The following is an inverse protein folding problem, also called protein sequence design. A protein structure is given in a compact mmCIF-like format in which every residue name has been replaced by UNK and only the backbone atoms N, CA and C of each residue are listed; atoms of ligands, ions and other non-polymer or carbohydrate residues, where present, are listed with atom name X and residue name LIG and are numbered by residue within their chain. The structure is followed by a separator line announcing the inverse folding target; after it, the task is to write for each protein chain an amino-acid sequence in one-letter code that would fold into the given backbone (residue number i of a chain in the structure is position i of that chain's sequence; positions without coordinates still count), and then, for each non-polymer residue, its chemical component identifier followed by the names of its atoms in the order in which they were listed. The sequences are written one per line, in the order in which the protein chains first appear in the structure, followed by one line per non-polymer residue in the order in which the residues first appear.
data_IF_683026265461
#
_entry.id   IF_683026265461
#
_cell.length_a   1.000
_cell.length_b   1.000
_cell.length_c   1.000
_cell.angle_alpha   90.00
_cell.angle_beta   90.00
_cell.angle_gamma   90.00
#
_symmetry.space_group_name_H-M   'P 1'
#
loop_
_entity.id
_entity.type
_entity.pdbx_description
1 polymer ?
#
# COMPACT_ATOMS: atom_id res chain seq x y z
N UNK A 1 0.44 5.63 0.42
CA UNK A 1 0.71 5.78 -1.27
C UNK A 1 -0.61 5.40 -1.66
N UNK A 2 -1.89 6.06 -2.42
CA UNK A 2 -3.22 5.41 -3.11
C UNK A 2 -2.57 4.45 -3.77
N UNK A 3 -3.47 3.63 -3.60
CA UNK A 3 -3.65 2.25 -4.43
C UNK A 3 -4.55 2.39 -5.60
N UNK A 4 -3.16 2.58 -6.60
CA UNK A 4 -3.84 2.41 -8.03
C UNK A 4 -4.25 1.24 -8.77
N UNK A 5 -4.72 0.11 -8.03
CA UNK A 5 -5.00 -1.12 -8.77
C UNK A 5 -4.82 -1.82 -10.41
N UNK A 6 -5.58 -0.75 -11.14
CA UNK A 6 -5.83 -0.92 -12.22
C UNK A 6 -5.06 -0.07 -13.38
N UNK A 7 -4.23 0.85 -12.72
CA UNK A 7 -3.92 2.19 -13.70
C UNK A 7 -4.89 3.27 -13.30
N UNK A 8 -5.16 3.26 -12.00
CA UNK A 8 -6.31 4.42 -11.80
C UNK A 8 -6.65 4.11 -9.90
N UNK A 9 -6.30 5.16 -9.55
CA UNK A 9 -7.10 5.44 -8.14
C UNK A 9 -8.66 5.38 -8.17
N UNK A 10 -9.07 4.43 -7.52
CA UNK A 10 -10.45 3.98 -7.93
C UNK A 10 -11.51 5.25 -7.69
N UNK A 11 -12.26 5.94 -8.91
CA UNK A 11 -13.06 7.04 -8.80
C UNK A 11 -12.33 8.54 -9.13
N UNK A 12 -11.34 8.46 -9.05
CA UNK A 12 -10.10 9.55 -8.95
C UNK A 12 -9.45 9.94 -10.51
N UNK A 13 -9.86 11.07 -10.52
CA UNK A 13 -9.08 11.57 -11.88
C UNK A 13 -7.64 11.89 -11.65
N UNK A 14 -6.85 11.77 -12.41
CA UNK A 14 -5.09 12.18 -11.88
C UNK A 14 -5.02 13.89 -11.96
N UNK A 15 -6.21 14.96 -12.49
CA UNK A 15 -6.08 15.95 -12.60
C UNK A 15 -6.40 16.41 -10.82
N UNK A 16 -7.54 15.48 -9.64
CA UNK A 16 -8.16 15.62 -8.65
C UNK A 16 -6.94 15.00 -7.51
N UNK A 17 -5.92 13.55 -8.51
CA UNK A 17 -4.97 13.40 -7.27
C UNK A 17 -3.65 14.25 -7.16
N UNK A 18 -3.66 15.30 -8.61
CA UNK A 18 -2.34 15.82 -8.63
C UNK A 18 -2.66 17.25 -7.82
N UNK A 19 -3.89 17.56 -7.65
CA UNK A 19 -4.45 19.11 -7.40
C UNK A 19 -4.34 19.00 -5.59
N UNK A 20 -5.68 17.85 -5.62
CA UNK A 20 -6.51 18.60 -4.30
C UNK A 20 -5.90 17.24 -3.32
N UNK A 21 -5.55 15.63 -3.77
CA UNK A 21 -4.55 15.24 -3.17
C UNK A 21 -3.60 15.08 -2.48
N UNK A 22 -2.55 15.74 -3.87
CA UNK A 22 -1.33 15.56 -3.96
C UNK A 22 0.21 14.50 -3.31
N UNK A 23 -0.46 12.68 -3.51
CA UNK A 23 0.03 12.24 -3.35
C UNK A 23 1.67 11.88 -3.63
N UNK A 24 2.73 12.30 -2.97
CA UNK A 24 4.24 11.97 -3.55
C UNK A 24 4.38 10.91 -4.54
N UNK A 25 3.83 9.63 -4.28
CA UNK A 25 4.38 8.51 -4.90
C UNK A 25 2.60 7.39 -4.78
N UNK A 26 2.33 7.00 -5.86
CA UNK A 26 1.07 6.19 -5.89
C UNK A 26 1.90 4.43 -6.01
N UNK A 27 0.58 3.50 -5.92
CA UNK A 27 0.98 2.00 -6.01
C UNK A 27 0.25 2.25 -7.23
N UNK A 28 0.67 1.18 -8.24
CA UNK A 28 0.03 -0.07 -9.22
C UNK A 28 0.21 -0.88 -8.69
N UNK A 29 -0.43 -2.57 -8.95
CA UNK A 29 -0.53 -3.57 -8.61
C UNK A 29 0.23 -4.47 -9.84
N UNK A 30 1.06 -5.06 -10.09
CA UNK A 30 1.59 -5.95 -10.80
C UNK A 30 0.84 -6.80 -11.07
N UNK A 31 0.32 -7.50 -10.37
CA UNK A 31 -0.73 -9.44 -10.77
C UNK A 31 -1.77 -8.28 -11.23
N UNK A 32 -2.56 -7.72 -11.40
CA UNK A 32 -4.07 -7.00 -12.15
C UNK A 32 -3.52 -6.41 -13.12
N UNK A 33 -2.43 -5.96 -13.20
CA UNK A 33 -1.66 -4.87 -14.18
C UNK A 33 -1.40 -5.94 -15.38
N UNK A 34 -0.93 -6.92 -14.97
CA UNK A 34 0.07 -7.94 -15.79
C UNK A 34 -1.68 -9.03 -16.39
N UNK A 35 -2.48 -9.27 -15.76
CA UNK A 35 -3.51 -10.00 -15.94
C UNK A 35 -4.52 -8.67 -17.05
N UNK A 36 -4.66 -7.53 -16.87
CA UNK A 36 -4.86 -6.53 -17.41
C UNK A 36 -4.98 -5.18 -17.52
N UNK A 37 -3.99 -4.36 -18.50
CA UNK A 37 -4.32 -4.80 -19.83
C UNK A 37 -3.81 -5.79 -20.33
N UNK A 38 -2.29 -6.35 -19.53
CA UNK A 38 -1.58 -6.78 -19.86
C UNK A 38 -0.23 -6.09 -19.91
N UNK A 39 1.48 -6.74 -20.10
CA UNK A 39 2.76 -5.66 -19.85
C UNK A 39 2.63 -5.52 -21.24
N UNK A 40 2.53 -6.05 -22.75
CA UNK A 40 2.44 -5.72 -24.04
C UNK A 40 1.80 -4.62 -24.68
N UNK A 41 0.72 -4.26 -23.93
CA UNK A 41 -0.26 -2.95 -23.55
C UNK A 41 0.69 -1.61 -23.14
N UNK A 42 0.86 -2.29 -21.94
CA UNK A 42 1.65 -1.35 -20.79
C UNK A 42 3.33 -0.89 -21.53
N UNK A 43 3.52 -1.81 -22.23
CA UNK A 43 4.93 -1.28 -22.54
C UNK A 43 5.07 -0.61 -24.36
N UNK A 44 3.89 -0.80 -25.02
CA UNK A 44 3.29 -0.10 -26.36
C UNK A 44 3.50 1.31 -25.78
N UNK A 45 2.64 1.15 -25.03
CA UNK A 45 2.38 2.44 -24.27
C UNK A 45 3.06 3.63 -23.71
N UNK A 46 5.02 3.15 -23.73
CA UNK A 46 5.58 3.94 -22.81
C UNK A 46 5.65 3.71 -21.09
N UNK A 47 4.72 2.38 -20.49
CA UNK A 47 5.04 2.31 -19.42
C UNK A 47 3.68 2.52 -18.79
N UNK A 48 3.38 2.79 -17.60
CA UNK A 48 2.64 3.08 -16.98
C UNK A 48 1.92 4.29 -16.52
N UNK A 49 3.13 5.12 -16.70
CA UNK A 49 3.40 6.56 -16.38
C UNK A 49 2.62 7.12 -17.54
N UNK A 50 3.09 6.64 -18.92
CA UNK A 50 2.32 7.13 -20.21
C UNK A 50 0.84 6.48 -20.14
N UNK A 51 0.92 5.43 -19.99
CA UNK A 51 -0.66 4.71 -20.26
C UNK A 51 -1.96 5.72 -19.33
N UNK A 52 -1.72 6.03 -18.06
CA UNK A 52 -2.36 6.43 -17.33
C UNK A 52 -2.05 7.99 -17.01
N UNK A 53 -1.44 8.89 -17.37
CA UNK A 53 -1.31 9.82 -17.61
C UNK A 53 -0.58 10.76 -16.47
N UNK A 54 -0.03 9.83 -15.56
CA UNK A 54 0.78 10.36 -14.41
C UNK A 54 2.13 10.15 -15.08
N UNK A 55 2.67 11.24 -13.81
CA UNK A 55 4.34 12.19 -13.88
C UNK A 55 5.05 11.99 -13.08
N UNK A 56 3.86 11.51 -11.65
CA UNK A 56 4.80 11.38 -10.59
C UNK A 56 5.59 10.12 -9.85
N UNK A 57 6.40 9.56 -9.04
CA UNK A 57 6.60 8.41 -8.78
C UNK A 57 5.63 7.16 -8.44
N UNK A 58 5.62 6.27 -9.51
CA UNK A 58 4.83 5.22 -9.03
C UNK A 58 5.49 3.87 -8.48
N UNK A 59 5.19 2.87 -7.47
CA UNK A 59 5.55 2.02 -7.00
C UNK A 59 4.87 0.57 -7.20
N UNK A 60 5.50 -0.44 -7.96
CA UNK A 60 4.69 -1.67 -8.32
C UNK A 60 4.82 -2.47 -7.56
N UNK A 61 3.94 -3.36 -6.87
CA UNK A 61 4.10 -4.47 -6.23
C UNK A 61 4.89 -5.84 -6.29
N UNK A 62 5.78 -6.97 -5.87
CA UNK A 62 5.66 -7.76 -6.78
C UNK A 62 4.52 -8.53 -7.44
N UNK A 63 3.26 -8.67 -6.85
CA UNK A 63 2.59 -9.85 -7.36
C UNK A 63 2.16 -10.73 -6.39
N UNK A 64 3.26 -10.99 -5.76
CA UNK A 64 2.99 -12.52 -5.00
C UNK A 64 2.02 -12.45 -3.86
N UNK A 65 1.55 -11.07 -3.03
CA UNK A 65 0.41 -11.32 -1.82
C UNK A 65 -1.34 -11.48 -3.23
N UNK A 66 -1.45 -10.83 -4.28
CA UNK A 66 -2.17 -11.06 -4.82
C UNK A 66 -2.24 -12.74 -5.52
N UNK A 67 -1.33 -12.99 -5.72
CA UNK A 67 -1.08 -14.70 -6.48
C UNK A 67 -1.78 -15.27 -4.85
N UNK A 68 -1.43 -15.15 -3.52
CA UNK A 68 -1.97 -15.68 -2.51
C UNK A 68 -3.28 -15.76 -2.35
N UNK A 69 -3.26 -14.08 -2.41
CA UNK A 69 -4.94 -13.64 -1.73
C UNK A 69 -6.05 -13.91 -2.68
N UNK A 70 -6.13 -14.13 -3.92
CA UNK A 70 -6.95 -14.40 -5.38
C UNK A 70 -6.80 -15.48 -5.57
N UNK A 71 -5.71 -16.16 -5.54
CA UNK A 71 -5.87 -17.82 -5.98
C UNK A 71 -6.05 -18.79 -5.51
N UNK A 72 -7.41 -19.58 -5.59
CA UNK A 72 -7.24 -20.67 -4.62
C UNK A 72 -6.64 -22.05 -4.95
N UNK A 73 -6.03 -21.89 -5.94
CA UNK A 73 -5.11 -22.98 -6.80
C UNK A 73 -3.51 -22.67 -6.93
N UNK A 74 -3.03 -22.27 -6.10
CA UNK A 74 -1.70 -21.92 -6.20
C UNK A 74 -0.47 -23.04 -5.92
N UNK A 75 0.28 -23.37 -6.70
CA UNK A 75 1.42 -24.30 -6.35
C UNK A 75 2.72 -23.47 -6.02
N UNK A 76 3.10 -23.36 -4.83
CA UNK A 76 4.61 -22.74 -4.36
C UNK A 76 5.69 -23.87 -5.14
N UNK A 77 6.87 -23.10 -5.37
CA UNK A 77 7.93 -24.18 -5.79
C UNK A 77 9.06 -23.22 -5.20
N UNK A 78 10.18 -23.66 -5.21
CA UNK A 78 11.80 -23.02 -5.45
C UNK A 78 11.71 -22.42 -6.60
N UNK A 79 11.36 -22.50 -7.91
CA UNK A 79 11.56 -21.93 -9.10
C UNK A 79 10.48 -20.90 -9.30
N UNK A 80 9.29 -20.67 -8.21
CA UNK A 80 8.14 -19.73 -8.15
C UNK A 80 7.07 -20.37 -7.79
N UNK A 81 5.57 -19.55 -8.42
CA UNK A 81 4.50 -19.72 -8.36
C UNK A 81 3.88 -20.44 -9.18
N UNK A 82 3.32 -21.23 -9.67
CA UNK A 82 1.84 -21.28 -10.79
C UNK A 82 0.58 -21.11 -10.20
N UNK A 83 -0.39 -19.75 -10.43
CA UNK A 83 -1.50 -19.95 -10.32
C UNK A 83 -2.48 -19.19 -11.50
N UNK A 84 -3.94 -19.43 -10.94
CA UNK A 84 -4.86 -19.39 -11.89
C UNK A 84 -5.74 -17.75 -11.82
N UNK A 85 -5.73 -17.43 -12.68
CA UNK A 85 -6.25 -16.47 -13.08
C UNK A 85 -7.66 -15.90 -12.29
N UNK A 86 -7.84 -15.23 -11.63
CA UNK A 86 -9.31 -14.85 -11.26
C UNK A 86 -10.52 -14.51 -12.31
N UNK A 87 -9.64 -14.08 -13.29
CA UNK A 87 -10.47 -13.31 -14.11
C UNK A 87 -11.11 -14.48 -15.48
N UNK A 88 -10.29 -15.41 -15.47
CA UNK A 88 -10.88 -16.42 -16.51
C UNK A 88 -10.43 -17.92 -16.46
N UNK A 89 -9.47 -17.90 -15.36
CA UNK A 89 -9.22 -19.71 -15.20
C UNK A 89 -8.16 -20.06 -15.45
N UNK A 90 -7.37 -18.87 -16.74
CA UNK A 90 -5.89 -19.60 -16.97
C UNK A 90 -5.00 -19.68 -16.44
N UNK A 91 -4.05 -20.53 -16.58
CA UNK A 91 -2.45 -20.79 -15.80
C UNK A 91 -1.46 -20.07 -16.28
N UNK A 92 -1.04 -19.48 -14.94
CA UNK A 92 0.04 -18.89 -14.91
C UNK A 92 1.38 -19.21 -14.12
N UNK A 93 2.29 -18.36 -14.52
CA UNK A 93 3.96 -18.70 -14.04
C UNK A 93 4.62 -17.62 -13.15
N UNK A 94 4.82 -17.30 -12.00
CA UNK A 94 5.97 -16.45 -11.92
C UNK A 94 7.08 -16.94 -10.94
N UNK A 95 8.18 -16.44 -11.76
CA UNK A 95 9.77 -16.81 -11.18
C UNK A 95 9.55 -15.43 -10.37
N UNK A 96 10.63 -15.54 -9.60
CA UNK A 96 11.57 -14.28 -9.14
C UNK A 96 12.02 -13.15 -10.48
N UNK A 97 12.77 -13.48 -11.60
CA UNK A 97 13.00 -13.20 -12.55
C UNK A 97 11.86 -12.65 -13.25
N UNK A 98 10.85 -13.76 -13.33
CA UNK A 98 9.74 -12.75 -14.60
C UNK A 98 8.43 -11.88 -13.68
N UNK A 99 8.72 -11.83 -12.48
CA UNK A 99 8.09 -11.05 -11.76
C UNK A 99 9.27 -9.36 -11.64
N UNK A 100 10.15 -9.59 -11.92
CA UNK A 100 11.01 -8.23 -12.46
C UNK A 100 11.02 -8.11 -13.98
N UNK A 101 10.92 -9.14 -14.65
CA UNK A 101 10.95 -8.08 -16.28
C UNK A 101 9.07 -8.00 -16.23
N UNK A 102 8.54 -8.38 -15.50
CA UNK A 102 6.84 -7.84 -15.39
C UNK A 102 7.16 -6.36 -15.17
N UNK A 103 7.58 -6.40 -13.72
CA UNK A 103 7.84 -4.96 -13.16
C UNK A 103 8.57 -3.73 -14.30
N UNK A 104 9.37 -4.28 -14.86
CA UNK A 104 9.96 -3.49 -15.90
C UNK A 104 9.32 -3.31 -16.91
N UNK A 105 8.41 -4.21 -17.70
CA UNK A 105 7.93 -3.25 -18.96
C UNK A 105 6.22 -2.51 -18.20
N UNK A 106 6.17 -2.93 -17.09
CA UNK A 106 4.62 -1.92 -16.08
C UNK A 106 5.40 -0.80 -16.33
N UNK A 107 7.10 -0.58 -15.71
CA UNK A 107 7.34 1.35 -15.83
C UNK A 107 7.44 1.61 -14.33
N UNK A 108 7.17 0.89 -13.24
CA UNK A 108 7.45 1.63 -12.02
C UNK A 108 8.70 2.04 -11.71
N UNK A 109 8.84 3.34 -10.90
CA UNK A 109 10.14 4.18 -10.52
C UNK A 109 11.14 2.99 -9.24
N UNK A 110 10.20 2.19 -8.36
CA UNK A 110 10.06 1.00 -7.59
C UNK A 110 9.38 -0.13 -7.57
N UNK A 111 10.24 -0.57 -7.73
CA UNK A 111 9.84 -2.44 -7.93
C UNK A 111 10.38 -2.96 -6.97
N UNK A 112 9.69 -4.32 -6.39
CA UNK A 112 9.64 -5.20 -5.13
C UNK A 112 10.09 -6.45 -5.67
N UNK A 113 11.20 -7.26 -4.85
CA UNK A 113 11.90 -8.10 -4.50
C UNK A 113 10.08 -8.90 -4.91
N UNK A 114 10.50 -10.42 -5.54
CA UNK A 114 9.10 -11.51 -5.43
C UNK A 114 9.37 -11.72 -3.75
N UNK A 115 8.43 -12.17 -3.08
CA UNK A 115 8.35 -12.82 -2.04
C UNK A 115 7.75 -14.08 -1.74
N UNK A 116 7.46 -14.84 -1.02
CA UNK A 116 5.90 -15.12 -0.38
C UNK A 116 5.21 -14.56 1.37
N UNK A 117 4.16 -14.18 0.62
CA UNK A 117 3.40 -13.64 2.14
C UNK A 117 2.84 -14.88 2.49
N UNK A 118 3.63 -15.26 4.27
CA UNK A 118 2.73 -16.44 5.05
C UNK A 118 0.84 -16.04 5.41
N UNK A 119 0.24 -16.59 5.70
CA UNK A 119 -1.37 -16.52 6.05
C UNK A 119 -0.86 -16.13 7.80
N UNK A 120 -1.96 -15.88 7.95
CA UNK A 120 -1.89 -15.72 9.94
C UNK A 120 -2.94 -16.19 10.27
N UNK A 121 -3.14 -17.50 11.31
CA UNK A 121 -1.54 -17.90 12.12
C UNK A 121 -0.29 -18.69 11.24
N UNK A 122 0.52 -18.92 10.83
CA UNK A 122 1.34 -19.75 10.60
C UNK A 122 2.55 -20.70 11.27
N UNK A 123 2.55 -21.68 11.27
CA UNK A 123 3.78 -22.37 11.69
C UNK A 123 4.70 -21.97 12.13
N UNK A 124 5.44 -21.96 13.17
CA UNK A 124 7.12 -21.23 12.72
C UNK A 124 7.93 -22.11 11.76
N UNK A 125 7.55 -23.66 11.50
CA UNK A 125 8.53 -24.39 10.49
C UNK A 125 8.34 -23.71 9.31
N UNK A 126 7.46 -23.61 8.79
CA UNK A 126 6.70 -23.40 7.64
C UNK A 126 6.83 -21.64 7.10
N UNK A 127 7.20 -20.71 8.71
CA UNK A 127 7.41 -19.25 7.88
C UNK A 127 8.83 -19.10 8.22
N UNK A 128 9.90 -20.00 8.45
CA UNK A 128 10.78 -19.87 8.33
C UNK A 128 11.36 -20.72 7.07
N UNK A 129 10.66 -21.52 6.44
CA UNK A 129 10.99 -22.17 5.03
C UNK A 129 10.92 -20.83 4.40
N UNK A 130 9.66 -20.27 4.16
CA UNK A 130 8.87 -19.10 3.21
C UNK A 130 10.17 -18.39 3.18
N UNK A 131 10.65 -17.57 4.72
CA UNK A 131 11.72 -16.86 4.97
C UNK A 131 13.02 -17.04 4.03
N UNK A 132 13.35 -18.16 3.92
CA UNK A 132 14.60 -18.93 3.16
C UNK A 132 14.33 -18.76 2.06
N UNK A 133 13.30 -19.08 1.67
CA UNK A 133 13.18 -19.15 0.06
C UNK A 133 12.79 -17.89 -0.83
N UNK A 134 12.15 -16.54 0.27
CA UNK A 134 12.34 -15.57 -0.02
C UNK A 134 13.32 -15.10 -0.21
N UNK A 135 14.57 -15.38 0.48
CA UNK A 135 15.85 -14.72 0.21
C UNK A 135 16.99 -15.18 -0.41
N UNK A 136 16.38 -16.71 -1.24
CA UNK A 136 17.17 -17.00 -2.31
C UNK A 136 16.23 -16.97 -3.62
N UNK A 137 14.82 -15.97 -3.29
CA UNK A 137 14.61 -14.99 -4.31
C UNK A 137 14.76 -13.66 -4.73
N UNK A 138 15.03 -13.00 -3.42
CA UNK A 138 15.49 -11.85 -3.49
C UNK A 138 17.12 -12.22 -4.30
N UNK A 139 17.62 -12.67 -4.07
CA UNK A 139 19.05 -13.03 -4.90
C UNK A 139 19.12 -13.24 -6.40
N UNK A 140 18.12 -13.63 -6.95
CA UNK A 140 17.71 -14.20 -8.13
C UNK A 140 16.80 -12.89 -8.62
N UNK A 141 15.97 -12.24 -7.74
CA UNK A 141 15.41 -10.90 -8.41
C UNK A 141 16.36 -9.95 -8.62
N UNK A 142 17.86 -9.51 -7.22
CA UNK A 142 19.07 -8.80 -7.63
C UNK A 142 19.97 -9.59 -9.19
N UNK A 143 19.95 -10.47 -9.02
CA UNK A 143 21.19 -10.81 -10.42
C UNK A 143 20.08 -10.61 -11.60
N UNK A 144 18.86 -11.23 -11.58
CA UNK A 144 18.00 -10.39 -12.96
C UNK A 144 17.83 -9.42 -13.32
N UNK A 145 17.91 -8.16 -12.22
CA UNK A 145 17.33 -6.85 -12.21
C UNK A 145 18.95 -5.68 -12.31
N UNK A 146 19.76 -6.53 -12.39
CA UNK A 146 21.33 -5.97 -12.40
C UNK A 146 21.96 -6.12 -13.79
N UNK A 147 21.53 -7.79 -14.10
CA UNK A 147 21.83 -8.14 -15.91
C UNK A 147 20.73 -7.73 -16.94
N UNK A 148 19.97 -6.97 -16.43
CA UNK A 148 18.74 -6.56 -17.98
C UNK A 148 18.70 -4.92 -18.32
N UNK A 149 18.81 -4.78 -19.38
CA UNK A 149 18.72 -3.44 -18.78
C UNK A 149 17.31 -2.86 -18.61
N UNK A 150 17.02 -1.16 -18.42
CA UNK A 150 15.92 -0.57 -17.90
C UNK A 150 15.33 -0.57 -19.50
N UNK A 151 14.07 -0.97 -19.62
CA UNK A 151 12.85 -0.97 -20.18
C UNK A 151 12.50 0.67 -20.98
N UNK A 152 13.14 1.77 -19.71
CA UNK A 152 12.90 3.16 -20.23
C UNK A 152 14.04 3.69 -19.96
N UNK A 153 13.86 5.30 -19.83
CA UNK A 153 14.55 6.46 -19.87
C UNK A 153 15.01 6.91 -18.56
N UNK A 154 14.70 6.04 -17.15
CA UNK A 154 14.56 6.09 -16.19
C UNK A 154 14.98 4.58 -15.83
N UNK A 155 15.81 5.00 -14.31
CA UNK A 155 15.97 3.86 -13.31
C UNK A 155 14.94 3.57 -12.64
N UNK A 156 14.43 2.41 -12.70
CA UNK A 156 13.80 1.02 -11.72
C UNK A 156 14.48 0.93 -10.46
N UNK A 157 13.78 1.50 -8.86
CA UNK A 157 14.72 0.73 -7.53
C UNK A 157 14.21 0.01 -7.26
N UNK A 158 14.84 -1.46 -6.97
CA UNK A 158 14.91 -2.90 -6.86
C UNK A 158 14.53 -2.60 -4.72
N UNK A 159 13.55 -3.01 -4.21
CA UNK A 159 13.56 -2.92 -2.75
C UNK A 159 13.50 -4.10 -2.26
N UNK A 160 14.02 -5.32 -1.48
CA UNK A 160 13.60 -5.85 -1.24
C UNK A 160 12.99 -5.98 -0.22
N UNK A 161 12.06 -7.45 0.62
CA UNK A 161 11.34 -7.67 1.24
C UNK A 161 11.36 -8.59 2.86
N UNK A 162 11.58 -8.00 3.66
CA UNK A 162 11.65 -8.42 5.45
C UNK A 162 10.27 -9.56 5.43
N UNK A 163 10.83 -10.77 5.51
CA UNK A 163 9.49 -11.86 6.02
C UNK A 163 9.83 -12.48 7.12
N UNK A 164 9.48 -13.46 7.91
CA UNK A 164 8.95 -14.01 8.55
C UNK A 164 8.18 -14.17 10.10
N UNK A 165 6.82 -13.76 9.06
CA UNK A 165 5.86 -13.85 10.52
C UNK A 165 5.66 -13.19 11.77
N UNK A 166 5.48 -13.77 12.63
CA UNK A 166 4.59 -13.08 13.76
C UNK A 166 6.21 -13.53 14.70
N UNK A 167 7.20 -14.34 14.19
CA UNK A 167 8.37 -14.85 15.02
C UNK A 167 9.42 -13.90 15.18
N UNK A 168 9.81 -13.41 16.26
CA UNK A 168 10.65 -12.69 16.65
C UNK A 168 12.32 -12.54 16.03
N UNK A 169 12.92 -13.70 15.73
CA UNK A 169 14.13 -14.45 15.58
C UNK A 169 13.90 -14.31 14.21
N UNK A 170 12.92 -14.61 13.68
CA UNK A 170 13.10 -15.05 11.88
C UNK A 170 12.79 -13.36 11.32
N UNK A 171 11.71 -12.69 12.19
CA UNK A 171 11.95 -10.81 11.54
C UNK A 171 13.70 -10.42 11.68
N UNK A 172 14.10 -11.18 13.09
CA UNK A 172 15.76 -10.68 12.89
C UNK A 172 16.72 -10.81 11.73
N UNK A 173 16.54 -12.47 11.90
CA UNK A 173 17.12 -13.11 10.90
C UNK A 173 17.21 -12.49 9.17
N UNK A 174 15.63 -12.25 8.75
CA UNK A 174 15.40 -11.53 7.80
C UNK A 174 15.84 -9.89 7.83
N UNK A 175 15.43 -9.51 8.20
CA UNK A 175 15.94 -7.87 8.44
C UNK A 175 17.42 -7.61 7.98
N UNK A 176 18.48 -8.78 8.89
CA UNK A 176 19.56 -8.65 9.20
C UNK A 176 20.53 -8.85 7.96
N UNK A 177 19.51 -10.16 6.98
CA UNK A 177 20.14 -10.66 5.56
C UNK A 177 19.56 -9.66 4.47
N UNK A 178 18.21 -8.90 4.86
CA UNK A 178 18.18 -7.42 3.80
C UNK A 178 19.10 -6.09 4.04
N UNK A 179 19.35 -5.99 5.45
CA UNK A 179 20.36 -5.20 5.43
C UNK A 179 21.45 -4.93 4.65
N UNK A 180 21.90 -6.34 4.66
CA UNK A 180 23.19 -6.48 3.92
C UNK A 180 23.19 -6.40 2.27
N UNK A 181 22.12 -6.65 1.78
CA UNK A 181 22.28 -6.52 0.16
C UNK A 181 22.24 -4.67 -0.59
N UNK A 182 22.53 -4.13 0.63
CA UNK A 182 22.64 -2.04 0.37
C UNK A 182 21.71 -1.70 -0.88
N UNK A 183 20.34 -2.19 -0.56
CA UNK A 183 19.25 -1.89 -1.49
C UNK A 183 19.02 -0.29 -1.31
N UNK A 184 18.69 0.31 -2.01
CA UNK A 184 18.07 1.76 -2.24
C UNK A 184 17.07 2.19 -1.23
N UNK A 185 16.11 1.10 -0.91
CA UNK A 185 15.31 1.25 0.60
C UNK A 185 14.84 -0.30 0.68
N UNK A 186 13.65 -0.35 1.83
CA UNK A 186 13.58 -2.31 2.43
C UNK A 186 12.18 -1.57 2.58
N UNK A 187 11.44 -2.88 2.27
CA UNK A 187 10.36 -3.44 2.42
C UNK A 187 9.82 -4.03 3.72
N UNK A 188 8.78 -4.18 4.76
CA UNK A 188 8.41 -5.01 5.33
C UNK A 188 6.90 -5.83 5.23
N UNK A 189 7.18 -6.88 4.92
CA UNK A 189 5.85 -7.40 4.54
C UNK A 189 5.27 -9.01 5.21
N UNK A 190 3.87 -9.42 4.88
CA UNK A 190 3.63 -10.40 6.02
C UNK A 190 3.77 -9.78 7.57
N UNK A 191 3.23 -8.72 7.43
CA UNK A 191 2.29 -7.72 8.53
C UNK A 191 0.77 -7.60 7.99
N UNK A 192 -0.15 -7.15 8.79
CA UNK A 192 -1.48 -6.54 8.46
C UNK A 192 -2.32 -7.61 7.73
N UNK A 193 -2.08 -8.94 8.18
CA UNK A 193 -3.05 -10.03 7.65
C UNK A 193 -3.52 -10.85 8.00
N UNK A 194 -3.97 -10.26 9.31
CA UNK A 194 -5.36 -11.02 10.66
C UNK A 194 -4.40 -10.77 12.29
N UNK A 195 -2.94 -10.32 12.18
CA UNK A 195 -2.70 -10.24 13.35
C UNK A 195 -3.37 -9.22 13.76
N UNK A 196 -3.04 -9.18 15.52
CA UNK A 196 -3.88 -8.18 15.77
C UNK A 196 -2.15 -7.54 16.28
N UNK A 197 -3.07 -5.93 16.34
CA UNK A 197 -2.20 -4.30 16.20
C UNK A 197 -0.97 -4.02 17.00
N UNK A 198 -0.94 -4.68 18.31
CA UNK A 198 0.34 -5.16 18.96
C UNK A 198 1.02 -5.29 18.26
N UNK A 199 1.30 -7.06 18.16
CA UNK A 199 1.76 -8.08 17.44
C UNK A 199 2.34 -6.99 16.10
N UNK A 200 1.79 -6.41 15.10
CA UNK A 200 2.42 -6.15 13.84
C UNK A 200 3.27 -4.82 14.60
N UNK A 201 3.04 -3.92 15.60
CA UNK A 201 3.87 -2.88 15.94
C UNK A 201 4.79 -3.63 17.07
N UNK A 202 5.20 -4.61 17.53
CA UNK A 202 5.88 -5.55 18.00
C UNK A 202 7.14 -5.87 16.94
N UNK A 203 6.56 -6.76 16.22
CA UNK A 203 7.22 -7.00 14.78
C UNK A 203 7.97 -5.55 14.16
N UNK A 204 6.93 -4.52 14.13
CA UNK A 204 7.66 -3.61 12.80
C UNK A 204 8.99 -2.85 13.29
N UNK A 205 8.68 -3.10 14.89
CA UNK A 205 9.83 -1.89 15.67
C UNK A 205 11.44 -3.32 16.37
N UNK A 206 10.98 -4.61 16.05
CA UNK A 206 11.87 -5.46 15.67
C UNK A 206 13.02 -5.54 14.45
N UNK A 207 12.26 -5.16 13.35
CA UNK A 207 12.74 -4.94 12.13
C UNK A 207 13.52 -3.22 11.83
N UNK A 208 12.91 -2.39 12.34
CA UNK A 208 13.46 -1.09 12.48
C UNK A 208 14.60 -0.75 13.05
N UNK A 209 14.75 -1.32 13.90
CA UNK A 209 16.11 -1.41 14.92
C UNK A 209 17.49 -2.15 14.30
N UNK A 210 17.17 -2.94 12.53
CA UNK A 210 17.85 -3.97 12.34
C UNK A 210 18.58 -3.05 11.29
N UNK A 211 16.93 -2.60 10.35
CA UNK A 211 17.13 -2.15 8.80
C UNK A 211 18.33 -0.40 8.97
N UNK A 212 18.71 -0.23 8.04
CA UNK A 212 19.65 0.83 7.69
C UNK A 212 18.43 2.18 8.05
N UNK A 213 18.80 3.21 8.81
CA UNK A 213 18.09 4.52 9.23
C UNK A 213 17.93 5.63 8.26
N UNK A 214 18.94 5.76 7.18
CA UNK A 214 19.64 6.54 6.54
C UNK A 214 18.19 6.06 4.59
N UNK A 215 18.00 4.77 4.76
CA UNK A 215 17.11 3.91 4.11
C UNK A 215 15.94 4.40 3.73
N UNK A 216 14.79 4.63 3.17
CA UNK A 216 13.27 4.52 3.15
C UNK A 216 12.68 3.38 3.65
N UNK A 217 12.48 3.29 4.71
CA UNK A 217 11.28 1.80 5.31
C UNK A 217 10.12 1.92 4.89
N UNK A 218 9.37 0.60 3.89
CA UNK A 218 8.09 1.12 3.41
C UNK A 218 7.63 -0.17 4.07
N UNK A 219 6.27 -0.03 5.33
CA UNK A 219 5.38 -1.19 6.01
C UNK A 219 4.43 -1.45 4.62
N UNK A 220 4.34 -2.32 4.26
CA UNK A 220 3.15 -3.09 2.96
C UNK A 220 1.82 -3.28 3.70
N UNK A 221 1.12 -2.89 3.14
CA UNK A 221 -0.47 -3.14 3.17
C UNK A 221 -0.69 -2.44 4.47
N UNK A 222 -0.92 -1.31 5.05
CA UNK A 222 -1.03 -0.91 6.55
C UNK A 222 -1.65 0.75 5.96
N UNK A 223 -2.42 0.88 6.39
CA UNK A 223 -3.42 0.66 7.48
C UNK A 223 -4.24 1.71 7.78
N UNK A 224 -5.09 1.62 9.36
CA UNK A 224 -5.67 2.81 9.64
C UNK A 224 -5.11 3.73 10.50
N UNK A 225 -5.45 4.76 10.12
CA UNK A 225 -4.66 6.34 10.58
C UNK A 225 -3.76 6.23 11.73
N UNK A 226 -4.68 5.50 12.96
CA UNK A 226 -3.25 4.97 13.85
C UNK A 226 -2.57 4.09 13.72
N UNK A 227 -2.67 3.19 13.10
CA UNK A 227 -1.61 2.49 12.97
C UNK A 227 -0.52 3.12 11.98
N UNK A 228 -0.70 4.03 11.25
CA UNK A 228 0.23 4.18 10.49
C UNK A 228 0.77 5.30 11.27
N UNK A 229 0.07 6.55 12.18
CA UNK A 229 0.66 7.23 13.12
C UNK A 229 1.77 6.38 14.35
N UNK A 230 1.30 5.24 14.72
CA UNK A 230 1.95 4.39 15.68
C UNK A 230 3.74 3.34 14.49
N UNK A 231 2.95 3.02 13.68
CA UNK A 231 4.26 2.88 12.86
C UNK A 231 5.58 3.68 12.67
N UNK A 232 4.99 4.62 12.54
CA UNK A 232 6.29 6.10 11.80
C UNK A 232 6.30 6.06 13.61
N UNK A 233 6.01 6.37 14.10
CA UNK A 233 7.11 5.86 16.06
C UNK A 233 7.68 5.18 15.62
N UNK A 234 7.61 3.99 14.98
CA UNK A 234 9.01 3.13 14.85
C UNK A 234 9.53 3.31 13.49
N UNK A 235 10.08 4.11 13.29
CA UNK A 235 10.70 4.29 11.98
C UNK A 235 10.12 4.05 10.67
N UNK A 236 9.15 3.65 10.66
CA UNK A 236 8.60 3.49 9.35
C UNK A 236 8.57 4.72 8.07
N UNK A 237 8.56 4.77 7.05
CA UNK A 237 8.95 5.82 6.11
C UNK A 237 7.78 5.91 5.15
N UNK A 238 7.16 5.28 4.70
CA UNK A 238 6.26 4.46 3.43
C UNK A 238 5.33 3.52 4.16
N UNK A 239 4.37 3.84 3.21
CA UNK A 239 2.91 2.96 3.37
C UNK A 239 2.20 2.94 2.30
N UNK A 240 1.41 2.20 1.91
CA UNK A 240 -0.16 1.78 1.11
C UNK A 240 -0.82 1.14 2.34
N UNK A 241 -2.34 1.15 1.49
CA UNK A 241 -3.34 0.86 1.56
C UNK A 241 -5.10 0.96 1.30
N UNK A 242 -5.85 0.20 0.63
CA UNK A 242 -6.50 -0.20 0.02
C UNK A 242 -7.52 0.70 1.02
N UNK A 243 -7.85 1.04 2.32
CA UNK A 243 -8.67 1.09 3.17
C UNK A 243 -9.20 2.51 2.95
N UNK A 244 -8.42 3.61 2.80
CA UNK A 244 -9.08 4.99 2.42
C UNK A 244 -10.05 4.67 1.04
N UNK A 245 -9.83 4.20 0.10
CA UNK A 245 -11.29 4.22 -1.27
C UNK A 245 -11.59 3.28 -0.99
N UNK A 246 -11.64 1.96 -0.35
CA UNK A 246 -12.25 1.12 -0.35
C UNK A 246 -13.29 1.08 1.18
N UNK A 247 -13.08 1.88 2.11
CA UNK A 247 -14.02 2.43 3.27
C UNK A 247 -14.90 3.62 2.53
N UNK A 248 -14.58 4.43 1.72
CA UNK A 248 -14.98 5.69 1.41
C UNK A 248 -16.29 5.36 0.53
N UNK A 249 -16.17 3.98 -0.41
CA UNK A 249 -16.78 3.51 -1.13
C UNK A 249 -18.33 2.59 -0.36
N UNK A 250 -17.55 2.23 1.08
CA UNK A 250 -19.06 1.72 1.97
C UNK A 250 -19.19 2.95 2.52
N UNK A 251 -18.77 4.17 2.57
CA UNK A 251 -19.67 5.32 3.35
C UNK A 251 -18.90 5.41 4.70
N UNK A 252 -17.53 4.91 5.39
CA UNK A 252 -17.17 5.23 6.41
C UNK A 252 -16.14 6.68 5.84
N UNK A 253 -15.70 7.58 6.21
CA UNK A 253 -15.40 8.79 6.02
C UNK A 253 -14.18 8.25 7.65
N UNK A 254 -12.91 8.88 7.48
CA UNK A 254 -12.06 9.05 7.75
C UNK A 254 -11.81 10.91 8.81
N UNK A 255 -11.99 10.90 9.80
CA UNK A 255 -11.38 12.26 10.08
C UNK A 255 -10.29 12.78 11.37
N UNK A 256 -9.95 13.65 11.40
CA UNK A 256 -9.45 13.72 12.62
C UNK A 256 -10.14 13.93 14.22
N UNK A 257 -11.14 13.85 14.30
CA UNK A 257 -12.29 13.51 15.42
C UNK A 257 -12.54 12.39 15.78
N UNK A 258 -12.49 11.44 14.64
CA UNK A 258 -12.93 9.94 14.33
C UNK A 258 -13.23 9.76 13.51
N UNK A 259 -14.12 8.52 13.18
CA UNK A 259 -14.56 7.54 12.37
C UNK A 259 -15.99 8.38 11.71
N UNK A 260 -16.66 8.82 11.03
CA UNK A 260 -17.90 9.14 10.33
C UNK A 260 -18.86 8.02 9.54
N UNK A 261 -19.35 7.17 9.62
CA UNK A 261 -20.27 6.79 8.60
C UNK A 261 -22.23 7.32 8.20
N UNK A 262 -21.53 7.61 6.68
CA UNK A 262 -22.37 8.68 6.13
C UNK A 262 -23.71 8.07 5.87
N UNK A 263 -24.02 6.91 6.40
CA UNK A 263 -25.09 6.04 6.19
C UNK A 263 -26.06 6.43 7.22
N UNK A 264 -25.31 6.34 7.88
CA UNK A 264 -26.72 6.61 9.68
C UNK A 264 -26.96 7.75 9.30
N UNK A 265 -28.75 7.74 9.94
CA UNK A 265 -29.87 8.11 9.65
C UNK A 265 -30.01 9.60 10.69
N UNK A 266 -28.63 9.55 11.48
CA UNK A 266 -28.41 11.01 12.20
C UNK A 266 -27.96 12.01 11.18
N UNK A 267 -27.44 11.76 10.05
CA UNK A 267 -26.78 12.59 9.14
C UNK A 267 -28.10 13.31 7.72
N UNK A 268 -29.19 12.50 8.19
CA UNK A 268 -29.97 13.04 7.08
C UNK A 268 -30.30 14.46 7.13
N UNK A 269 -30.71 15.10 8.00
CA UNK A 269 -30.94 16.53 8.25
C UNK A 269 -29.52 17.48 8.55
N UNK A 270 -28.37 16.82 8.81
CA UNK A 270 -27.00 17.86 9.01
C UNK A 270 -26.80 18.50 7.28
N UNK A 271 -27.25 19.12 7.56
CA UNK A 271 -26.83 20.89 6.46
C UNK A 271 -25.22 21.14 6.65
N UNK A 272 -24.32 20.52 8.00
CA UNK A 272 -22.91 21.04 8.02
C UNK A 272 -22.44 20.24 6.74
N UNK A 273 -21.39 21.04 6.52
CA UNK A 273 -19.88 20.88 5.46
C UNK A 273 -19.32 19.23 6.35
N UNK A 274 -19.31 18.25 5.30
CA UNK A 274 -18.60 16.97 5.59
C UNK A 274 -17.21 17.08 6.75
N UNK A 275 -16.37 18.00 6.49
CA UNK A 275 -15.32 18.36 7.30
C UNK A 275 -14.92 19.70 7.48
N UNK A 276 -14.84 20.19 8.42
CA UNK A 276 -14.25 21.94 8.93
C UNK A 276 -13.23 22.14 8.38
N UNK A 277 -12.39 20.77 8.68
CA UNK A 277 -10.57 20.70 8.88
C UNK A 277 -10.64 20.65 7.37
N UNK A 278 -10.99 20.60 6.29
CA UNK A 278 -11.19 20.99 4.97
C UNK A 278 -10.02 20.63 4.07
N UNK A 279 -9.72 19.40 3.93
CA UNK A 279 -9.07 18.64 3.25
C UNK A 279 -8.42 18.63 1.89
N UNK A 280 -10.00 18.75 1.27
CA UNK A 280 -10.11 19.43 0.01
C UNK A 280 -11.37 20.07 -0.19
N UNK A 281 -11.65 20.48 -1.36
CA UNK A 281 -13.25 20.95 -1.65
C UNK A 281 -14.02 20.41 -1.60
N UNK A 282 -13.98 19.04 -1.67
CA UNK A 282 -15.46 18.23 -1.34
C UNK A 282 -16.21 18.59 0.20
N UNK A 283 -15.20 18.96 1.52
CA UNK A 283 -14.81 18.87 2.60
C UNK A 283 -16.69 20.06 2.72
N UNK A 284 -15.93 20.99 2.48
CA UNK A 284 -16.83 22.39 2.38
C UNK A 284 -18.11 22.49 0.96
N UNK A 285 -17.46 22.03 0.09
CA UNK A 285 -18.59 21.99 -1.22
C UNK A 285 -19.73 21.44 -0.99
N UNK A 286 -20.07 20.08 -0.10
CA UNK A 286 -20.87 19.02 0.42
C UNK A 286 -21.23 19.29 1.71
N UNK A 287 -22.89 18.65 2.04
CA UNK A 287 -22.84 18.75 3.33
C UNK A 287 -23.43 17.06 3.65
N UNK A 288 -23.13 16.88 4.97
CA UNK A 288 -23.19 15.44 5.15
C UNK A 288 -24.96 14.72 4.74
N UNK A 289 -25.30 15.83 5.16
CA UNK A 289 -27.31 15.31 4.29
C UNK A 289 -26.89 15.14 3.02
N UNK A 290 -26.51 15.79 2.27
CA UNK A 290 -26.25 15.42 1.10
C UNK A 290 -25.62 14.18 0.25
N UNK A 291 -24.54 14.21 0.91
CA UNK A 291 -23.61 12.79 0.69
C UNK A 291 -24.04 12.01 1.22
N UNK A 292 -24.74 11.80 1.97
CA UNK A 292 -25.33 10.98 2.76
C UNK A 292 -26.81 10.37 1.93
N UNK A 293 -27.53 10.96 1.20
CA UNK A 293 -28.43 11.08 -0.23
C UNK A 293 -27.86 10.32 -0.50
N UNK A 294 -26.65 10.67 -1.43
CA UNK A 294 -26.42 10.05 -2.84
C UNK A 294 -25.42 8.24 -2.22
N UNK A 295 -25.48 8.49 -1.39
CA UNK A 295 -25.56 6.97 -0.85
C UNK A 295 -26.55 6.38 -0.30
N UNK A 296 -27.57 6.63 -0.23
CA UNK A 296 -28.70 5.79 -0.15
C UNK A 296 -29.38 5.78 -1.62
N UNK A 297 -29.44 6.46 -2.81
CA UNK A 297 -29.69 6.02 -3.80
C UNK A 297 -28.61 5.42 -4.97
N UNK A 298 -27.46 5.45 -3.94
CA UNK A 298 -26.47 4.83 -4.47
C UNK A 298 -25.50 4.84 -5.83
N UNK A 299 -25.38 6.62 -5.78
CA UNK A 299 -25.11 7.73 -6.65
C UNK A 299 -23.13 7.22 -6.86
N UNK A 300 -22.46 7.22 -8.56
CA UNK A 300 -21.39 6.98 -8.07
C UNK A 300 -21.39 8.42 -7.72
N UNK A 301 -21.30 9.74 -7.46
CA UNK A 301 -20.80 10.41 -7.47
C UNK A 301 -20.12 10.43 -5.55
N UNK A 302 -21.28 10.01 -5.01
CA UNK A 302 -21.32 10.03 -3.56
C UNK A 302 -19.96 8.90 -2.81
N UNK A 303 -19.13 7.82 -3.71
CA UNK A 303 -18.55 7.29 -3.59
C UNK A 303 -17.04 8.18 -4.27
N UNK A 304 -17.24 9.06 -5.37
CA UNK A 304 -16.60 9.86 -5.72
C UNK A 304 -15.85 10.80 -4.01
N UNK A 305 -16.79 11.73 -3.93
CA UNK A 305 -16.64 12.42 -2.70
C UNK A 305 -16.21 12.07 -1.31
N UNK A 306 -16.83 10.86 -0.73
CA UNK A 306 -16.39 10.27 -0.28
C UNK A 306 -14.38 9.69 -0.16
N UNK A 307 -13.96 9.36 -1.47
CA UNK A 307 -12.49 8.87 -2.21
C UNK A 307 -11.86 9.78 -2.09
N UNK A 308 -12.20 10.93 -2.40
CA UNK A 308 -11.86 12.40 -2.33
C UNK A 308 -10.93 12.93 -1.15
N UNK A 309 -12.33 13.03 -0.11
CA UNK A 309 -12.47 13.44 1.19
C UNK A 309 -11.26 12.42 1.94
N UNK A 310 -11.11 10.85 2.06
CA UNK A 310 -10.76 10.19 2.80
C UNK A 310 -8.92 9.93 2.15
N UNK A 311 -8.73 10.26 1.01
CA UNK A 311 -7.28 10.40 0.93
C UNK A 311 -6.78 11.80 0.91
N UNK A 312 -7.45 12.77 0.68
CA UNK A 312 -6.92 13.71 1.42
C UNK A 312 -6.77 13.62 2.54
N UNK A 313 -7.61 13.10 3.63
CA UNK A 313 -7.10 13.04 4.89
C UNK A 313 -5.68 12.54 5.21
N UNK A 314 -5.73 11.23 4.36
CA UNK A 314 -4.35 10.71 5.03
C UNK A 314 -3.44 11.11 4.25
N UNK A 315 -3.26 11.88 3.31
CA UNK A 315 -2.52 12.99 2.78
C UNK A 315 -1.78 13.93 3.50
N UNK A 316 -3.16 14.48 4.45
CA UNK A 316 -2.85 15.67 5.23
C UNK A 316 -2.22 15.14 6.80
N UNK A 317 -2.80 13.46 7.27
CA UNK A 317 -2.18 13.38 8.30
C UNK A 317 -0.34 12.73 8.29
N UNK A 318 -0.21 12.18 7.07
CA UNK A 318 1.30 11.81 7.16
C UNK A 318 2.45 13.51 7.26
N UNK A 319 1.10 13.93 6.32
CA UNK A 319 2.11 15.83 5.89
C UNK A 319 2.41 15.93 7.72
N UNK A 320 1.33 16.29 8.64
CA UNK A 320 1.21 16.95 9.98
C UNK A 320 1.77 16.02 10.79
N UNK A 321 1.96 14.72 10.63
CA UNK A 321 3.16 13.69 11.51
C UNK A 321 4.54 14.43 10.66
N UNK A 322 4.76 14.29 9.99
CA UNK A 322 6.27 15.43 9.27
C UNK A 322 6.63 16.56 9.87
N UNK A 323 5.42 17.06 9.64
CA UNK A 323 5.73 18.73 10.57
C UNK A 323 6.25 18.69 12.09
N UNK A 324 5.11 17.44 12.57
CA UNK A 324 5.22 17.71 14.05
C UNK A 324 6.72 16.38 14.45
N UNK A 325 7.14 15.84 13.45
CA UNK A 325 8.52 14.89 13.76
C UNK A 325 9.85 16.51 13.77
N UNK A 326 9.33 17.22 12.91
CA UNK A 326 10.69 18.26 12.58
C UNK A 326 10.46 18.79 13.22
N UNK A 327 9.35 19.51 14.08
CA UNK A 327 9.29 20.18 14.95
C UNK A 327 9.79 19.79 17.01
N UNK A 328 9.80 18.48 16.84
CA UNK A 328 10.25 17.57 17.99
C UNK A 328 9.61 17.58 19.09
N UNK A 329 8.17 17.45 18.63
CA UNK A 329 6.86 17.31 19.14
C UNK A 329 5.63 16.00 18.89
N UNK A 330 6.19 15.25 17.60
CA UNK A 330 5.80 14.04 17.14
C UNK A 330 4.70 13.27 18.28
N UNK A 331 5.50 12.76 18.99
CA UNK A 331 4.93 11.70 20.30
C UNK A 331 3.71 12.41 21.28
N UNK A 332 4.12 13.43 21.16
CA UNK A 332 2.63 14.48 21.75
C UNK A 332 1.56 14.53 21.23
N UNK A 333 1.66 15.00 20.39
CA UNK A 333 0.55 15.23 19.17
C UNK A 333 0.25 13.51 18.67
N UNK A 334 1.14 13.10 18.16
CA UNK A 334 0.61 11.58 18.01
C UNK A 334 -0.69 10.83 19.15
N UNK A 335 0.40 11.10 20.03
CA UNK A 335 -0.89 10.56 21.16
C UNK A 335 -2.45 11.25 21.29
N UNK A 336 -1.96 12.29 20.99
CA UNK A 336 -3.32 13.13 21.28
C UNK A 336 -4.48 12.80 19.97
N UNK A 337 -3.63 12.81 18.24
CA UNK A 337 -4.35 12.27 17.36
C UNK A 337 -5.31 11.16 17.93
N UNK A 338 -4.12 9.88 17.96
CA UNK A 338 -4.70 8.90 18.32
C UNK A 338 -6.27 8.82 18.97
N UNK A 339 -5.74 9.55 20.61
CA UNK A 339 -6.99 9.64 21.00
C UNK A 339 -8.39 10.16 20.54
N UNK A 340 -8.07 11.17 19.43
CA UNK A 340 -9.43 11.79 18.84
C UNK A 340 -10.06 10.72 17.81
N UNK A 341 -9.10 10.44 17.05
CA UNK A 341 -8.99 9.15 15.76
C UNK A 341 -10.50 7.96 16.26
N UNK A 342 -9.84 7.63 17.31
CA UNK A 342 -10.58 6.04 17.87
C UNK A 342 -12.10 6.53 18.15
N UNK A 343 -12.50 7.94 18.24
CA UNK A 343 -14.06 8.12 18.26
C UNK A 343 -14.91 7.95 17.31
N UNK A 344 -16.33 7.28 17.33
CA UNK A 344 -16.86 6.84 16.22
C UNK A 344 -18.29 7.98 16.57
N UNK A 345 -18.06 9.10 15.10
CA UNK A 345 -19.29 10.00 14.61
C UNK A 345 -20.50 10.26 14.51
#
# INVERSE_FOLDING_TARGET
MPVGTAATVKGVHQRELKQDIQPDIILGNTYHLYLRPGTEILQQAGGLHQFMNWKSPTLTDSGGYQVYSLSDNRKIKEEGVTFKSHIDGSKHFFSPEGAIDIQRKIGGDIIMAFDECTPYPCDYAYAKDSMQMTHRWLDRCLEHHHKIPFEYDYRQFLFPIVQGSVYKDLRQESADYIANKDAPGNAIGGLSVGEPAAEMYAMTEVVCERLPQDKPRYLMGVGTPINILENIALGIDMFDCVMPTRNARNGMLFTAQGTLNIKNKKWENDFSPIDLANYCYVDTDYSKAYLRHLFTVNEMLGKQIATLHNLSFYMWLVREARKHILAGDFSHWKNQMCHQMDNRL
#
